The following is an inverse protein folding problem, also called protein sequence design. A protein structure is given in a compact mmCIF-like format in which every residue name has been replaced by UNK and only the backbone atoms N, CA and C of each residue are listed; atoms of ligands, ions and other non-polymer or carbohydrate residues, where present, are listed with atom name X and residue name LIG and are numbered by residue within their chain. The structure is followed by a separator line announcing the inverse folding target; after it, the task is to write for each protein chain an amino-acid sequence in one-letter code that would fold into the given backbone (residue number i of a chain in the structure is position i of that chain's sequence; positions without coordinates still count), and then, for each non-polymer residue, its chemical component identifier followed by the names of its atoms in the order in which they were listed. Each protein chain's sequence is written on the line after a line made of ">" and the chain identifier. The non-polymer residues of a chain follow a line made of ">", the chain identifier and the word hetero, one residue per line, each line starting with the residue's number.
data_IF_424428562221
#
_entry.id   IF_424428562221
#
_cell.length_a   1.000
_cell.length_b   1.000
_cell.length_c   1.000
_cell.angle_alpha   90.00
_cell.angle_beta   90.00
_cell.angle_gamma   90.00
#
_symmetry.space_group_name_H-M   'P 1'
#
loop_
_entity.id
_entity.type
_entity.pdbx_description
1 polymer ?
#
# COMPACT_ATOMS: atom_id res chain seq x y z
N UNK A 1 -34.72 35.44 12.20
CA UNK A 1 -34.33 34.64 10.98
C UNK A 1 -33.36 35.74 9.95
N UNK A 2 -32.27 34.87 9.82
CA UNK A 2 -31.26 35.79 8.68
C UNK A 2 -30.16 35.92 9.61
N UNK A 3 -28.61 35.60 9.04
CA UNK A 3 -27.33 36.65 8.84
C UNK A 3 -26.40 36.15 9.65
N UNK A 4 -25.46 35.26 8.50
CA UNK A 4 -24.04 35.20 8.77
C UNK A 4 -23.36 36.11 8.56
N UNK A 5 -21.72 36.98 8.20
CA UNK A 5 -20.93 35.71 9.18
C UNK A 5 -19.57 37.04 10.08
N UNK A 6 -18.36 35.64 10.00
CA UNK A 6 -17.24 36.32 9.49
C UNK A 6 -16.70 37.38 10.12
N UNK A 7 -16.04 37.61 11.22
CA UNK A 7 -15.37 38.59 12.05
C UNK A 7 -14.03 38.66 11.06
N UNK A 8 -13.47 39.61 10.19
CA UNK A 8 -12.26 39.47 10.18
C UNK A 8 -11.45 40.39 11.09
N UNK A 9 -9.96 40.02 11.16
CA UNK A 9 -8.88 41.38 11.52
C UNK A 9 -7.33 41.60 10.91
N UNK A 10 -7.76 42.26 10.30
CA UNK A 10 -6.99 43.33 10.14
C UNK A 10 -5.41 43.34 9.14
N UNK A 11 -4.62 44.32 8.86
CA UNK A 11 -5.01 45.31 8.00
C UNK A 11 -3.60 45.49 6.91
N UNK A 12 -4.52 46.31 5.88
CA UNK A 12 -3.51 46.82 4.46
C UNK A 12 -2.78 47.68 4.71
N UNK A 13 -1.64 47.58 5.07
CA UNK A 13 -0.74 49.21 5.04
C UNK A 13 0.93 48.51 4.53
N UNK A 14 1.03 49.05 3.82
CA UNK A 14 2.96 50.04 3.35
C UNK A 14 3.65 48.53 2.32
N UNK A 15 3.46 48.99 1.49
CA UNK A 15 4.77 48.87 -0.02
C UNK A 15 6.13 49.93 0.79
N UNK A 16 6.87 49.72 0.54
CA UNK A 16 8.17 50.89 -0.34
C UNK A 16 9.00 49.54 -1.23
N UNK A 17 8.78 49.68 -2.53
CA UNK A 17 9.81 49.60 -3.11
C UNK A 17 10.91 50.04 -2.93
N UNK A 18 11.91 49.03 -3.00
CA UNK A 18 13.67 49.41 -3.05
C UNK A 18 13.88 48.15 -3.73
N UNK A 19 15.18 49.04 -4.56
CA UNK A 19 15.39 48.15 -5.87
C UNK A 19 16.64 47.80 -5.57
N UNK A 20 17.54 46.72 -6.31
CA UNK A 20 18.94 46.21 -6.53
C UNK A 20 19.15 45.47 -5.47
N UNK A 21 20.58 44.88 -6.36
CA UNK A 21 21.32 43.93 -6.28
C UNK A 21 21.00 42.24 -5.64
N UNK A 22 20.90 41.48 -6.34
CA UNK A 22 21.41 40.12 -6.22
C UNK A 22 20.68 38.91 -7.22
N UNK A 23 21.38 38.44 -8.20
CA UNK A 23 21.62 37.71 -8.67
C UNK A 23 21.75 36.56 -7.75
N UNK A 24 20.97 36.10 -6.76
CA UNK A 24 21.07 34.99 -5.67
C UNK A 24 20.97 33.48 -6.86
N UNK A 25 21.20 32.32 -6.83
CA UNK A 25 21.13 31.51 -7.96
C UNK A 25 19.74 30.59 -6.74
N UNK A 26 18.87 30.49 -7.37
CA UNK A 26 17.76 29.91 -6.97
C UNK A 26 17.94 28.20 -6.17
N UNK A 27 17.48 27.97 -5.43
CA UNK A 27 17.66 26.31 -4.72
C UNK A 27 16.06 26.10 -6.07
N UNK A 28 16.71 25.37 -6.80
CA UNK A 28 16.22 24.94 -7.43
C UNK A 28 15.73 23.30 -6.70
N UNK A 29 15.36 23.83 -5.77
CA UNK A 29 14.45 21.95 -4.93
C UNK A 29 13.56 21.66 -6.04
N UNK A 30 13.72 21.16 -6.54
CA UNK A 30 13.48 19.95 -7.06
C UNK A 30 14.09 19.30 -6.52
N UNK A 31 13.19 18.88 -5.29
CA UNK A 31 13.33 17.39 -4.75
C UNK A 31 13.17 16.66 -5.69
N UNK A 32 13.76 16.18 -6.51
CA UNK A 32 14.01 14.73 -7.76
C UNK A 32 13.25 14.01 -6.15
N UNK A 33 12.05 13.71 -6.42
CA UNK A 33 11.11 12.48 -5.33
C UNK A 33 12.01 11.69 -5.86
N UNK A 34 12.39 10.70 -4.83
CA UNK A 34 13.62 10.04 -4.92
C UNK A 34 13.30 8.68 -5.74
N UNK A 35 13.70 8.94 -6.85
CA UNK A 35 13.93 8.04 -7.94
C UNK A 35 12.89 6.52 -7.29
N UNK A 36 11.83 6.56 -8.12
CA UNK A 36 10.87 5.43 -7.66
C UNK A 36 11.52 3.57 -8.07
N UNK A 37 12.09 3.35 -6.85
CA UNK A 37 12.69 2.00 -7.15
C UNK A 37 11.46 1.53 -6.79
N UNK A 38 10.99 0.35 -7.55
CA UNK A 38 9.97 -0.21 -8.03
C UNK A 38 10.48 -1.52 -6.75
N UNK A 39 10.44 -1.37 -5.48
CA UNK A 39 11.19 -2.11 -4.40
C UNK A 39 10.36 -3.28 -4.42
N UNK A 40 10.86 -4.40 -4.71
CA UNK A 40 10.77 -5.55 -4.75
C UNK A 40 10.25 -6.13 -3.12
N UNK A 41 9.08 -5.76 -2.60
CA UNK A 41 8.56 -6.31 -1.27
C UNK A 41 8.53 -7.51 -0.98
N UNK A 42 9.33 -7.72 0.44
CA UNK A 42 9.16 -9.08 0.28
C UNK A 42 8.25 -9.35 1.44
N UNK A 43 7.74 -10.97 1.60
CA UNK A 43 7.04 -10.85 2.41
C UNK A 43 6.84 -12.31 2.96
N UNK A 44 7.29 -12.53 4.61
CA UNK A 44 7.36 -14.44 5.06
C UNK A 44 6.34 -14.01 5.92
N UNK A 45 5.83 -15.26 6.12
CA UNK A 45 4.34 -16.20 6.30
C UNK A 45 4.92 -16.96 6.99
N UNK A 46 5.51 -17.15 8.59
CA UNK A 46 5.41 -18.15 9.47
C UNK A 46 4.98 -18.74 10.09
N UNK A 47 3.17 -18.63 10.16
CA UNK A 47 2.40 -19.09 10.69
C UNK A 47 0.68 -18.69 9.58
N UNK A 48 0.33 -19.79 9.21
CA UNK A 48 -1.19 -20.05 8.91
C UNK A 48 -1.99 -18.74 8.73
N UNK A 49 -2.51 -18.56 10.15
CA UNK A 49 -3.13 -17.34 10.06
C UNK A 49 -3.06 -15.97 10.05
N UNK A 50 -1.82 -15.54 10.26
CA UNK A 50 -0.69 -14.28 9.57
C UNK A 50 -1.08 -14.59 8.29
N UNK A 51 -1.32 -15.51 7.31
CA UNK A 51 -1.11 -15.72 5.82
C UNK A 51 -2.69 -15.88 5.07
N UNK A 52 -3.48 -16.33 6.56
CA UNK A 52 -4.93 -16.20 6.49
C UNK A 52 -5.24 -14.49 6.10
N UNK A 53 -4.86 -13.97 7.10
CA UNK A 53 -5.41 -12.55 7.68
C UNK A 53 -4.80 -11.50 6.62
N UNK A 54 -3.62 -12.02 5.96
CA UNK A 54 -2.70 -10.96 4.65
C UNK A 54 -3.72 -11.85 3.35
N UNK A 55 -4.39 -12.65 3.09
CA UNK A 55 -4.95 -13.18 1.95
C UNK A 55 -6.07 -12.69 1.52
N UNK A 56 -6.59 -12.07 0.62
CA UNK A 56 -7.59 -10.91 -0.46
C UNK A 56 -8.12 -12.30 -1.53
N UNK A 57 -9.35 -13.66 -0.68
CA UNK A 57 -9.77 -14.24 -1.51
C UNK A 57 -10.87 -13.67 -2.47
N UNK A 58 -11.02 -12.79 -2.19
CA UNK A 58 -12.15 -12.00 -3.28
C UNK A 58 -11.98 -11.36 -4.74
N UNK A 59 -10.32 -11.26 -4.74
CA UNK A 59 -10.20 -11.05 -5.93
C UNK A 59 -10.15 -12.42 -6.85
N UNK A 60 -10.37 -12.12 -8.26
CA UNK A 60 -10.12 -13.36 -9.11
C UNK A 60 -9.09 -14.40 -9.08
N UNK A 61 -7.99 -13.86 -9.37
CA UNK A 61 -6.89 -14.59 -9.03
C UNK A 61 -6.00 -14.96 -7.73
N UNK A 62 -7.24 -14.38 -6.45
CA UNK A 62 -6.39 -14.20 -5.20
C UNK A 62 -5.77 -12.96 -5.03
N UNK A 63 -5.34 -12.94 -4.21
CA UNK A 63 -4.27 -11.52 -3.76
C UNK A 63 -3.65 -11.77 -2.34
N UNK A 64 -2.80 -10.61 -1.84
CA UNK A 64 -2.26 -10.91 -0.55
C UNK A 64 -2.25 -8.86 0.03
N UNK A 65 -2.37 -9.12 0.81
CA UNK A 65 -1.95 -7.72 1.97
C UNK A 65 -0.83 -7.70 2.08
N UNK A 66 0.19 -6.61 1.92
CA UNK A 66 1.39 -6.31 1.90
C UNK A 66 0.79 -5.32 2.76
N UNK A 67 1.59 -5.30 4.19
CA UNK A 67 1.79 -3.84 5.42
C UNK A 67 2.88 -3.10 4.43
N UNK A 68 2.91 -2.07 4.17
CA UNK A 68 3.98 -0.95 3.85
C UNK A 68 3.30 0.30 3.32
N UNK A 69 4.30 1.11 4.43
CA UNK A 69 4.48 2.62 4.47
C UNK A 69 4.27 3.14 3.16
N UNK A 70 5.02 3.01 1.92
CA UNK A 70 5.16 3.34 0.91
C UNK A 70 4.43 3.67 -0.17
N UNK A 71 3.99 4.81 -0.56
CA UNK A 71 3.42 5.16 -1.61
C UNK A 71 3.39 4.70 -2.53
N UNK A 72 1.86 4.23 -2.91
CA UNK A 72 2.04 3.45 -4.37
C UNK A 72 0.99 3.71 -4.53
N UNK A 73 0.24 3.32 -5.98
CA UNK A 73 -0.70 3.86 -6.84
C UNK A 73 -1.22 2.41 -7.49
N UNK A 74 -2.99 2.62 -7.58
CA UNK A 74 -3.90 1.32 -7.78
C UNK A 74 -3.33 1.13 -8.92
N UNK A 75 -3.19 0.21 -9.57
CA UNK A 75 -3.23 -0.66 -10.82
C UNK A 75 -1.31 -0.15 -10.85
N UNK A 76 -0.40 -0.01 -9.95
CA UNK A 76 0.89 0.21 -10.43
C UNK A 76 1.39 -1.62 -10.00
N UNK A 77 2.58 -2.03 -11.12
CA UNK A 77 3.18 -3.19 -10.88
C UNK A 77 4.08 -3.17 -9.89
N UNK A 78 3.80 -4.15 -9.27
CA UNK A 78 5.03 -4.35 -7.69
C UNK A 78 5.47 -5.96 -8.01
N UNK A 79 6.41 -5.81 -7.66
CA UNK A 79 7.24 -7.36 -7.38
C UNK A 79 7.44 -7.74 -6.41
N UNK A 80 5.97 -9.15 -5.70
CA UNK A 80 6.42 -9.35 -4.00
C UNK A 80 7.16 -10.61 -4.40
N UNK A 81 7.85 -10.84 -3.10
CA UNK A 81 8.94 -12.09 -3.09
C UNK A 81 7.90 -12.42 -1.87
N UNK A 82 7.27 -13.55 -1.86
CA UNK A 82 6.47 -14.29 -1.11
C UNK A 82 7.11 -15.58 -0.37
N UNK A 83 7.11 -15.77 0.66
CA UNK A 83 7.63 -16.90 1.37
C UNK A 83 6.54 -16.95 2.26
N UNK A 84 5.79 -18.63 1.80
CA UNK A 84 4.75 -19.44 2.41
C UNK A 84 5.79 -20.14 4.11
N UNK A 85 4.51 -20.52 5.39
CA UNK A 85 5.22 -21.12 6.19
C UNK A 85 6.11 -22.59 6.08
N UNK A 86 5.07 -23.44 4.81
CA UNK A 86 6.00 -24.57 4.26
C UNK A 86 7.28 -24.38 3.24
N UNK A 87 7.32 -23.16 2.80
CA UNK A 87 8.40 -22.76 1.80
C UNK A 87 10.20 -22.31 2.58
N UNK A 88 11.06 -22.68 2.31
CA UNK A 88 12.16 -22.23 2.46
C UNK A 88 12.53 -21.01 1.20
N UNK A 89 11.84 -21.17 0.16
CA UNK A 89 12.52 -20.45 -0.94
C UNK A 89 11.10 -19.31 -1.54
N UNK A 90 11.63 -18.21 -1.42
CA UNK A 90 10.82 -16.86 -1.76
C UNK A 90 10.71 -16.98 -3.13
N UNK A 91 9.43 -17.10 -3.04
CA UNK A 91 8.53 -16.92 -4.79
C UNK A 91 8.54 -15.59 -5.57
N UNK A 92 8.87 -14.63 -6.27
CA UNK A 92 8.84 -13.81 -7.23
C UNK A 92 7.67 -13.86 -7.95
N UNK A 93 6.96 -12.80 -7.69
CA UNK A 93 5.66 -12.16 -8.19
C UNK A 93 5.75 -10.85 -8.91
N UNK A 94 5.08 -10.87 -10.10
CA UNK A 94 4.76 -9.26 -10.37
C UNK A 94 3.27 -9.14 -10.25
N UNK A 95 2.42 -8.38 -9.51
CA UNK A 95 0.95 -7.97 -9.83
C UNK A 95 0.96 -6.79 -9.10
N UNK A 96 -0.06 -6.41 -10.07
CA UNK A 96 -0.94 -5.16 -9.48
C UNK A 96 -1.45 -4.55 -8.52
N UNK A 97 -0.90 -3.75 -8.30
CA UNK A 97 -1.89 -2.93 -6.75
C UNK A 97 -3.34 -3.17 -7.28
N UNK A 98 -4.37 -4.02 -6.46
CA UNK A 98 -5.24 -3.75 -6.36
C UNK A 98 -6.05 -3.29 -5.30
N UNK A 99 -5.53 -2.91 -4.45
CA UNK A 99 -6.37 -2.77 -2.97
C UNK A 99 -4.93 -1.30 -2.48
N UNK A 100 -5.28 -0.45 -1.57
CA UNK A 100 -4.53 0.47 -1.27
C UNK A 100 -5.51 0.85 0.22
N UNK A 101 -5.15 0.60 1.25
CA UNK A 101 -5.28 0.55 2.89
C UNK A 101 -4.31 2.35 3.26
N UNK A 102 -4.81 3.11 3.35
CA UNK A 102 -4.48 4.35 3.95
C UNK A 102 -3.65 4.28 5.08
N UNK A 103 -2.78 5.08 5.68
CA UNK A 103 -2.42 5.41 7.20
C UNK A 103 -3.60 5.82 7.81
N UNK A 104 -4.34 5.68 8.90
CA UNK A 104 -5.60 6.02 9.78
C UNK A 104 -6.42 5.42 9.33
N UNK A 105 -6.93 4.22 8.78
CA UNK A 105 -7.95 3.84 8.32
C UNK A 105 -9.04 3.67 9.57
N UNK A 106 -9.95 3.82 9.79
CA UNK A 106 -10.63 3.57 10.99
C UNK A 106 -10.62 2.22 11.72
N UNK A 107 -10.37 1.94 12.90
CA UNK A 107 -10.45 0.63 13.14
C UNK A 107 -8.95 -0.15 13.74
N UNK A 108 -7.48 0.69 13.23
CA UNK A 108 -6.45 0.30 14.16
C UNK A 108 -5.51 -0.15 12.88
N UNK A 109 -6.14 -0.58 11.41
CA UNK A 109 -5.83 -0.77 10.14
C UNK A 109 -4.33 -0.33 10.19
N UNK A 110 -3.31 -1.48 9.30
CA UNK A 110 -2.10 -1.20 9.59
C UNK A 110 -1.84 -0.62 8.33
N UNK A 111 -1.20 0.26 7.87
CA UNK A 111 -1.14 1.00 6.49
C UNK A 111 -0.82 -0.40 5.35
N UNK A 112 -1.29 -0.62 4.53
CA UNK A 112 -0.21 -1.58 3.05
C UNK A 112 -1.24 -1.21 1.87
N UNK A 113 -1.02 -2.47 1.30
CA UNK A 113 -1.42 -2.36 -0.46
C UNK A 113 -1.70 -3.76 -0.34
N UNK A 114 -2.69 -4.33 -1.17
CA UNK A 114 -3.30 -5.81 -2.04
C UNK A 114 -2.56 -5.55 -2.80
N UNK A 115 -1.89 -6.61 -3.51
CA UNK A 115 -1.39 -7.49 -4.77
C UNK A 115 -2.23 -8.07 -5.26
N UNK A 116 -3.07 -8.09 -6.55
CA UNK A 116 -3.48 -9.15 -6.89
C UNK A 116 -2.72 -9.72 -7.76
N UNK A 117 -2.50 -11.27 -7.55
CA UNK A 117 -1.53 -12.40 -8.11
C UNK A 117 -2.05 -12.38 -9.48
N UNK A 118 -1.06 -12.62 -10.54
CA UNK A 118 -1.15 -12.73 -11.54
C UNK A 118 -1.85 -13.79 -12.27
N UNK A 119 -2.43 -13.46 -13.17
CA UNK A 119 -2.97 -14.53 -14.04
C UNK A 119 -1.57 -15.41 -14.53
N UNK A 120 -0.71 -15.47 -14.43
CA UNK A 120 0.39 -16.49 -15.16
C UNK A 120 0.65 -17.59 -14.18
N UNK A 121 1.30 -18.79 -14.77
CA UNK A 121 1.83 -20.33 -14.24
C UNK A 121 2.17 -19.82 -12.55
N UNK A 122 3.50 -19.07 -12.01
CA UNK A 122 3.55 -19.06 -11.11
C UNK A 122 2.97 -18.49 -9.53
N UNK A 123 1.80 -17.41 -10.33
CA UNK A 123 0.37 -16.72 -9.69
C UNK A 123 -0.55 -17.68 -8.77
N UNK A 124 -0.89 -18.58 -10.06
CA UNK A 124 -2.01 -19.82 -9.79
C UNK A 124 -1.61 -21.22 -8.95
N UNK A 125 -0.63 -21.27 -9.37
CA UNK A 125 0.71 -22.12 -9.01
C UNK A 125 0.41 -21.57 -7.06
N UNK A 126 1.24 -20.43 -7.24
CA UNK A 126 0.89 -20.10 -5.56
C UNK A 126 -0.84 -19.73 -4.94
N UNK A 127 -1.61 -19.24 -5.19
CA UNK A 127 -2.89 -19.42 -5.04
C UNK A 127 -3.12 -20.78 -4.38
N UNK A 128 -2.92 -22.04 -5.63
CA UNK A 128 -3.52 -22.81 -5.14
C UNK A 128 -2.28 -23.69 -3.69
N UNK A 129 -1.00 -23.36 -3.55
CA UNK A 129 -0.33 -23.70 -2.89
C UNK A 129 -0.92 -23.11 -1.66
N UNK A 130 -1.16 -21.79 -1.57
CA UNK A 130 -2.17 -21.06 -0.36
C UNK A 130 -3.43 -21.68 0.29
N UNK A 131 -4.32 -22.08 -0.68
CA UNK A 131 -5.39 -22.67 -0.70
C UNK A 131 -4.92 -23.76 -0.11
N UNK A 132 -4.21 -24.57 -0.35
CA UNK A 132 -3.83 -25.90 0.11
C UNK A 132 -3.32 -25.45 1.80
N UNK A 133 -2.24 -25.23 1.96
CA UNK A 133 -1.53 -24.31 3.16
C UNK A 133 -2.74 -24.17 4.15
N UNK A 134 -3.74 -23.47 3.63
CA UNK A 134 -5.02 -22.52 4.25
C UNK A 134 -6.27 -24.09 4.87
N UNK A 135 -5.76 -24.72 3.37
CA UNK A 135 -6.89 -25.67 3.49
C UNK A 135 -7.90 -26.54 4.73
N UNK A 136 -7.07 -26.81 5.77
CA UNK A 136 -7.81 -26.83 7.06
C UNK A 136 -8.52 -25.80 7.43
N UNK A 137 -8.11 -25.29 7.67
CA UNK A 137 -8.47 -23.20 8.35
C UNK A 137 -9.48 -22.75 7.42
N UNK A 138 -9.77 -23.36 6.12
CA UNK A 138 -10.70 -22.59 5.47
C UNK A 138 -12.25 -23.69 5.38
N UNK A 139 -11.70 -25.10 5.48
CA UNK A 139 -12.51 -26.04 6.15
C UNK A 139 -13.01 -25.90 7.37
N UNK A 140 -12.84 -25.31 8.64
CA UNK A 140 -12.93 -25.26 9.53
C UNK A 140 -13.05 -24.14 9.97
N UNK A 141 -14.50 -23.83 9.90
CA UNK A 141 -15.82 -22.99 10.66
C UNK A 141 -14.86 -21.83 11.78
N UNK A 142 -13.38 -21.32 11.70
CA UNK A 142 -12.99 -20.56 12.86
C UNK A 142 -13.40 -19.22 12.50
N UNK A 143 -14.08 -18.36 12.95
CA UNK A 143 -14.42 -16.96 11.80
C UNK A 143 -12.77 -15.98 11.81
N UNK A 144 -13.03 -16.04 10.31
CA UNK A 144 -12.15 -14.90 9.95
C UNK A 144 -12.25 -13.66 10.51
N UNK A 145 -11.07 -13.13 10.94
CA UNK A 145 -11.00 -11.24 11.56
C UNK A 145 -11.53 -10.22 10.48
N UNK A 146 -12.08 -10.98 9.71
CA UNK A 146 -13.04 -9.89 8.28
C UNK A 146 -14.36 -10.32 8.31
N UNK A 147 -15.01 -11.09 8.69
CA UNK A 147 -16.74 -10.93 9.61
C UNK A 147 -16.86 -10.92 11.25
#
# INVERSE_FOLDING_TARGET
>A
MSGEPLQPPAPEREAPSTLLSGLAPLPEALTLHGTLQPGAIQLVFRDKPALYAAYLPFLSEGGIFVPTTRPLRLGDMLTLLLTLPDELQPRRLCGPVAWITPPRAPGGRTQGVGIAFPADDPGRALRIRIEEILGTLLASSKPTQTL
#
